data_IF_519983131784
#
_entry.id   IF_519983131784
#
_cell.length_a   1.000
_cell.length_b   1.000
_cell.length_c   1.000
_cell.angle_alpha   90.00
_cell.angle_beta   90.00
_cell.angle_gamma   90.00
#
_symmetry.space_group_name_H-M   'P 1'
#
loop_
_entity.id
_entity.type
_entity.pdbx_description
1 polymer ?
#
# COMPACT_ATOMS: atom_id res chain seq x y z
N UNK A 1 3.95 2.56 4.63
CA UNK A 1 3.34 1.05 4.76
C UNK A 1 2.73 1.00 5.99
N UNK A 2 1.46 0.20 5.97
CA UNK A 2 0.78 0.10 7.05
C UNK A 2 -0.19 -1.55 7.20
N UNK A 3 -0.80 -1.84 8.15
CA UNK A 3 -1.60 -2.96 7.69
C UNK A 3 -2.64 -3.14 6.71
N UNK A 4 -3.25 -2.36 7.03
CA UNK A 4 -4.63 -2.48 6.19
C UNK A 4 -4.69 -0.96 5.84
N UNK A 5 -4.71 -0.47 4.50
CA UNK A 5 -5.21 0.52 3.72
C UNK A 5 -6.64 0.48 3.49
N UNK A 6 -7.32 1.50 3.68
CA UNK A 6 -8.51 1.50 4.08
C UNK A 6 -8.95 3.03 3.57
N UNK A 7 -10.38 3.73 4.06
CA UNK A 7 -10.77 5.09 3.77
C UNK A 7 -10.53 5.38 5.28
N UNK A 8 -10.34 5.39 6.60
CA UNK A 8 -9.63 5.70 7.69
C UNK A 8 -8.06 6.08 6.97
N UNK A 9 -7.35 5.20 6.59
CA UNK A 9 -6.00 5.66 5.98
C UNK A 9 -5.93 7.06 5.15
N UNK A 10 -6.76 7.08 3.63
CA UNK A 10 -7.30 8.48 3.34
C UNK A 10 -7.44 9.61 3.78
N UNK A 11 -8.53 9.09 4.85
CA UNK A 11 -9.06 10.41 6.00
C UNK A 11 -7.82 10.65 7.15
N UNK A 12 -6.54 10.72 6.58
CA UNK A 12 -5.31 11.63 7.07
C UNK A 12 -4.01 10.99 7.85
N UNK A 13 -4.47 9.56 8.11
CA UNK A 13 -3.36 8.76 8.68
C UNK A 13 -2.25 8.78 7.98
N UNK A 14 -0.90 8.28 8.79
CA UNK A 14 0.48 8.82 8.10
C UNK A 14 0.57 8.49 6.82
N UNK A 15 0.50 7.25 5.89
CA UNK A 15 0.29 7.02 4.62
C UNK A 15 0.25 7.64 3.82
N UNK A 16 -1.51 8.01 3.68
CA UNK A 16 -1.97 9.35 2.88
C UNK A 16 -0.67 10.92 2.93
N UNK A 17 -0.68 11.04 4.11
CA UNK A 17 -0.11 12.62 4.49
C UNK A 17 1.53 12.09 3.55
N UNK A 18 2.01 11.15 3.57
CA UNK A 18 3.22 11.41 2.96
C UNK A 18 3.44 11.00 1.44
N UNK A 19 1.53 10.36 1.29
CA UNK A 19 1.44 10.56 -0.44
C UNK A 19 1.58 11.95 -0.91
N UNK A 20 0.57 12.74 -0.01
CA UNK A 20 0.26 14.32 -0.78
C UNK A 20 1.54 14.95 -0.24
N UNK A 21 2.79 14.69 0.32
CA UNK A 21 3.98 15.16 0.50
C UNK A 21 4.72 14.51 -0.90
N UNK A 22 4.42 13.65 -1.40
CA UNK A 22 5.72 12.98 -1.94
C UNK A 22 4.83 13.96 -3.71
N UNK A 23 3.93 13.70 -3.97
CA UNK A 23 2.99 14.40 -4.66
C UNK A 23 3.67 16.34 -5.02
N UNK A 24 3.23 16.63 -3.90
CA UNK A 24 3.95 17.98 -3.52
C UNK A 24 5.27 18.17 -4.40
N UNK A 25 6.30 17.35 -3.84
CA UNK A 25 7.62 17.81 -4.62
C UNK A 25 8.05 16.86 -5.45
N UNK A 26 7.22 16.09 -6.33
CA UNK A 26 7.01 15.30 -7.08
C UNK A 26 7.83 14.08 -7.02
N UNK A 27 7.38 13.77 -6.16
CA UNK A 27 8.82 12.23 -5.85
C UNK A 27 7.65 10.71 -5.54
N UNK A 28 8.34 10.35 -6.62
CA UNK A 28 7.20 8.40 -6.31
C UNK A 28 7.09 8.13 -5.34
N UNK A 29 6.05 7.47 -5.01
CA UNK A 29 5.52 7.01 -3.99
C UNK A 29 5.04 5.45 -4.00
N UNK A 30 5.63 4.94 -3.02
CA UNK A 30 4.91 3.34 -3.22
C UNK A 30 4.60 3.23 -1.63
N UNK A 31 3.15 2.47 -1.48
CA UNK A 31 2.51 2.01 -0.42
C UNK A 31 2.64 0.75 -0.79
N UNK A 32 3.28 0.21 0.58
CA UNK A 32 3.18 -1.35 0.54
C UNK A 32 1.45 -1.51 2.11
N UNK A 33 0.70 -2.34 1.87
CA UNK A 33 0.15 -2.52 2.74
C UNK A 33 -0.35 -4.16 3.16
N UNK A 34 -0.79 -4.77 4.24
CA UNK A 34 -1.12 -5.95 3.87
C UNK A 34 -2.45 -6.67 3.71
N UNK A 35 -3.40 -5.75 3.92
CA UNK A 35 -4.24 -5.12 2.82
C UNK A 35 -5.00 -4.40 2.40
N UNK A 36 -5.89 -4.36 1.17
CA UNK A 36 -5.84 -3.11 0.35
C UNK A 36 -7.67 -3.21 0.24
N UNK A 37 -8.68 -1.61 0.45
CA UNK A 37 -9.42 -1.82 0.13
C UNK A 37 -9.77 -0.87 -0.96
N UNK A 38 -10.55 -1.64 -1.93
CA UNK A 38 -10.26 -1.08 -3.80
C UNK A 38 -10.64 -0.03 -3.91
N UNK A 39 -11.59 0.38 -2.89
CA UNK A 39 -11.97 1.74 -3.01
C UNK A 39 -11.00 3.01 -2.94
N UNK A 40 -10.17 2.68 -2.02
CA UNK A 40 -9.13 3.59 -1.29
C UNK A 40 -7.79 3.32 -2.34
N UNK A 41 -7.76 2.16 -2.76
CA UNK A 41 -6.59 2.53 -3.83
C UNK A 41 -6.85 3.05 -5.15
N UNK A 42 -8.46 2.81 -5.84
CA UNK A 42 -8.61 3.95 -6.72
C UNK A 42 -9.19 5.23 -6.68
N UNK A 43 -9.06 5.51 -5.35
CA UNK A 43 -9.27 7.11 -4.78
C UNK A 43 -7.33 7.81 -4.98
N UNK A 44 -6.88 7.06 -4.21
CA UNK A 44 -5.59 7.36 -4.35
C UNK A 44 -5.11 7.56 -5.91
N UNK A 45 -4.76 6.43 -6.27
CA UNK A 45 -4.42 6.27 -7.69
C UNK A 45 -4.78 7.34 -8.63
N UNK A 46 -6.28 7.93 -8.86
CA UNK A 46 -6.73 8.87 -9.85
C UNK A 46 -7.02 10.22 -8.90
N UNK A 47 -6.24 10.59 -7.78
CA UNK A 47 -5.66 12.08 -7.19
C UNK A 47 -4.43 12.04 -7.37
N UNK A 48 -3.79 11.12 -7.29
CA UNK A 48 -2.28 11.12 -7.55
C UNK A 48 -1.56 10.52 -8.54
N UNK A 49 -1.06 11.09 -9.65
CA UNK A 49 -0.09 10.27 -11.18
C UNK A 49 1.23 9.40 -10.76
N UNK A 50 1.60 10.01 -9.15
CA UNK A 50 2.85 9.36 -8.64
C UNK A 50 3.03 8.69 -7.37
N UNK A 51 2.11 7.89 -7.46
CA UNK A 51 1.83 6.72 -6.39
C UNK A 51 0.86 5.54 -6.67
N UNK A 52 1.89 4.35 -6.40
CA UNK A 52 1.59 3.54 -6.64
C UNK A 52 1.40 2.38 -5.44
N UNK A 53 -0.11 1.48 -4.84
CA UNK A 53 -0.43 1.38 -3.97
C UNK A 53 -0.42 -0.57 -4.08
N UNK A 54 0.32 -1.23 -3.68
CA UNK A 54 0.65 -2.67 -3.20
C UNK A 54 0.23 -3.47 -2.18
N UNK A 55 -0.74 -4.02 -2.47
CA UNK A 55 -1.32 -5.30 -1.54
C UNK A 55 0.16 -6.35 -1.54
N UNK A 56 0.46 -6.96 -0.60
CA UNK A 56 1.22 -7.94 -0.37
C UNK A 56 0.95 -9.14 0.25
N UNK A 57 -0.55 -9.35 1.49
CA UNK A 57 -0.84 -10.45 1.84
C UNK A 57 -1.55 -10.87 0.66
N UNK A 58 -2.26 -12.11 0.86
CA UNK A 58 -3.24 -13.57 0.01
C UNK A 58 -4.41 -13.34 0.41
N UNK A 59 -5.29 -12.76 -0.55
CA UNK A 59 -6.76 -12.67 -0.03
C UNK A 59 -7.14 -13.80 -0.30
N UNK A 60 -6.30 -14.94 -0.82
CA UNK A 60 -7.39 -16.13 -1.17
C UNK A 60 -6.96 -17.30 0.94
N UNK A 61 -6.12 -16.61 1.80
CA UNK A 61 -5.65 -17.26 2.64
C UNK A 61 -6.41 -16.37 4.33
N UNK A 62 -6.75 -17.06 5.29
CA UNK A 62 -7.03 -16.36 6.52
C UNK A 62 -5.90 -15.31 6.60
N UNK A 63 -6.76 -14.66 7.55
CA UNK A 63 -5.80 -13.50 8.43
C UNK A 63 -4.35 -14.22 9.63
N UNK A 64 -4.63 -15.42 10.26
CA UNK A 64 -3.36 -15.84 10.74
C UNK A 64 -2.89 -16.30 9.62
N UNK A 65 -2.96 -17.20 8.53
CA UNK A 65 -1.85 -17.49 7.72
C UNK A 65 -0.90 -15.94 7.26
N UNK A 66 -1.90 -15.24 6.90
CA UNK A 66 -0.82 -14.07 6.39
C UNK A 66 -0.51 -12.78 7.29
N UNK A 67 -0.65 -13.14 8.55
CA UNK A 67 -0.15 -12.89 9.53
C UNK A 67 1.29 -13.33 9.78
N UNK A 68 1.46 -15.21 9.78
CA UNK A 68 2.53 -16.10 9.85
C UNK A 68 3.65 -15.92 9.15
N UNK A 69 3.22 -15.11 7.86
CA UNK A 69 3.58 -15.22 6.27
C UNK A 69 4.10 -13.67 5.84
N UNK A 70 3.91 -12.54 6.62
CA UNK A 70 3.64 -11.19 6.21
C UNK A 70 5.32 -10.73 6.08
N UNK A 71 6.37 -11.46 6.71
CA UNK A 71 7.59 -10.89 6.39
C UNK A 71 8.13 -11.31 4.86
N UNK A 72 7.89 -13.34 4.68
CA UNK A 72 7.74 -13.69 3.14
C UNK A 72 7.31 -13.02 2.19
N UNK A 73 5.85 -12.57 2.43
CA UNK A 73 5.04 -11.83 1.56
C UNK A 73 5.29 -10.26 1.24
N UNK A 74 5.63 -9.89 2.28
CA UNK A 74 6.81 -8.06 2.10
C UNK A 74 7.66 -8.47 1.31
N UNK A 75 8.64 -9.16 1.57
CA UNK A 75 9.73 -9.30 1.12
C UNK A 75 10.03 -9.49 -0.60
N UNK A 76 8.78 -10.49 -0.79
CA UNK A 76 8.64 -11.02 -2.35
C UNK A 76 7.72 -9.79 -3.08
N UNK A 77 7.02 -9.14 -2.54
CA UNK A 77 6.26 -7.93 -3.36
C UNK A 77 7.38 -6.88 -3.20
N UNK A 78 7.96 -6.78 -2.29
CA UNK A 78 9.09 -5.71 -2.15
C UNK A 78 10.08 -5.75 -3.66
N UNK A 79 10.81 -7.05 -3.69
CA UNK A 79 11.75 -7.35 -4.56
C UNK A 79 10.63 -6.93 -6.46
N UNK A 80 9.65 -7.76 -6.30
CA UNK A 80 8.67 -7.48 -7.78
C UNK A 80 8.90 -6.17 -7.89
N UNK A 81 8.79 -5.08 -6.98
CA UNK A 81 8.32 -3.49 -7.52
C UNK A 81 9.59 -3.06 -7.24
N UNK A 82 10.58 -3.16 -6.26
CA UNK A 82 11.94 -2.30 -6.82
C UNK A 82 13.14 -3.04 -7.54
N UNK A 83 13.36 -4.31 -8.19
CA UNK A 83 14.24 -5.23 -9.27
C UNK A 83 13.51 -5.07 -10.39
N UNK A 84 12.24 -4.27 -10.78
CA UNK A 84 11.75 -3.76 -12.18
C UNK A 84 13.17 -3.34 -12.69
#
# INVERSE_FOLDING_TARGET
GEGRFDQTSVGGKGPFELIRKADQYHKQAHVFAGSIADESKFFCEEQFSNVEIHEFGDRQLDLEENFARAEEFFVRKLREILHR
#
